data_IF_456979395268
#
_entry.id   IF_456979395268
#
_cell.length_a   1.000
_cell.length_b   1.000
_cell.length_c   1.000
_cell.angle_alpha   90.00
_cell.angle_beta   90.00
_cell.angle_gamma   90.00
#
_symmetry.space_group_name_H-M   'P 1'
#
loop_
_entity.id
_entity.type
_entity.pdbx_description
1 polymer ?
#
# COMPACT_ATOMS: atom_id res chain seq x y z
N UNK A 1 -5.34 -29.62 -10.43
CA UNK A 1 -5.81 -28.86 -9.69
C UNK A 1 -5.07 -27.60 -9.37
N UNK A 2 -3.79 -27.37 -9.44
CA UNK A 2 -3.29 -26.33 -9.01
C UNK A 2 -3.37 -24.93 -10.49
N UNK A 3 -3.12 -26.27 -11.39
CA UNK A 3 -3.03 -25.76 -12.89
C UNK A 3 -4.37 -24.77 -13.13
N UNK A 4 -5.47 -25.87 -12.91
CA UNK A 4 -6.83 -25.08 -13.00
C UNK A 4 -7.19 -24.00 -12.66
N UNK A 5 -6.89 -24.07 -11.13
CA UNK A 5 -7.50 -22.87 -10.34
C UNK A 5 -6.37 -21.78 -10.91
N UNK A 6 -4.82 -21.74 -10.94
CA UNK A 6 -4.47 -20.62 -11.99
C UNK A 6 -4.86 -19.71 -13.19
N UNK A 7 -5.38 -20.92 -14.18
CA UNK A 7 -6.29 -20.83 -15.36
C UNK A 7 -7.52 -20.15 -14.93
N UNK A 8 -8.32 -20.49 -14.45
CA UNK A 8 -9.39 -19.98 -13.70
C UNK A 8 -9.43 -18.59 -12.53
N UNK A 9 -8.34 -18.25 -12.06
CA UNK A 9 -7.67 -16.96 -11.39
C UNK A 9 -7.57 -15.78 -12.47
N UNK A 10 -7.30 -16.18 -13.70
CA UNK A 10 -6.67 -15.09 -14.62
C UNK A 10 -7.51 -15.22 -15.35
N UNK A 11 -8.71 -16.06 -15.59
CA UNK A 11 -9.88 -15.59 -16.95
C UNK A 11 -10.63 -14.86 -16.04
N UNK A 12 -11.11 -15.22 -14.79
CA UNK A 12 -12.23 -15.06 -14.28
C UNK A 12 -12.39 -14.20 -13.11
N UNK A 13 -10.77 -13.44 -13.04
CA UNK A 13 -10.84 -12.31 -11.48
C UNK A 13 -10.18 -10.99 -11.99
N UNK A 14 -11.00 -10.57 -12.32
CA UNK A 14 -10.34 -8.98 -12.19
C UNK A 14 -9.64 -8.54 -11.19
N UNK A 15 -7.92 -8.47 -10.96
CA UNK A 15 -7.34 -7.93 -9.67
C UNK A 15 -8.34 -6.38 -9.38
N UNK A 16 -8.41 -6.68 -7.83
CA UNK A 16 -9.20 -5.68 -7.12
C UNK A 16 -8.05 -4.70 -6.68
N UNK A 17 -8.44 -3.36 -6.66
CA UNK A 17 -7.49 -2.25 -6.25
C UNK A 17 -8.06 -1.32 -5.04
N UNK A 18 -7.11 -1.06 -4.85
CA UNK A 18 -7.32 0.00 -3.48
C UNK A 18 -6.58 1.41 -3.32
N UNK A 19 -7.26 2.52 -3.50
CA UNK A 19 -6.92 3.69 -3.39
C UNK A 19 -5.62 4.39 -2.16
N UNK A 20 -4.47 4.23 -1.91
CA UNK A 20 -4.39 5.31 -0.44
C UNK A 20 -3.65 6.22 -0.61
N UNK A 21 -4.11 7.01 0.39
CA UNK A 21 -3.14 8.56 0.64
C UNK A 21 -2.14 8.12 1.06
N UNK A 22 -0.81 8.54 0.37
CA UNK A 22 0.69 8.07 1.37
C UNK A 22 1.52 9.41 0.72
N UNK A 23 1.71 9.94 1.81
CA UNK A 23 3.31 10.91 2.15
C UNK A 23 3.83 11.13 0.60
N UNK A 24 4.31 12.14 0.56
CA UNK A 24 4.88 12.37 -0.97
C UNK A 24 6.66 11.71 -0.60
N UNK A 25 6.79 11.90 0.89
CA UNK A 25 7.79 11.63 1.47
C UNK A 25 8.46 9.75 1.45
N UNK A 26 7.47 9.03 1.39
CA UNK A 26 6.84 7.85 1.48
C UNK A 26 7.04 6.95 0.18
N UNK A 27 6.48 8.03 -0.65
CA UNK A 27 5.89 8.11 -2.41
C UNK A 27 7.19 7.46 -2.98
N UNK A 28 8.25 8.45 -3.15
CA UNK A 28 9.77 8.38 -3.08
C UNK A 28 10.36 7.49 -2.50
N UNK A 29 10.13 7.37 -1.28
CA UNK A 29 11.40 5.86 -0.81
C UNK A 29 10.57 4.42 -1.78
N UNK A 30 9.19 4.54 -1.44
CA UNK A 30 8.87 3.00 -2.16
C UNK A 30 9.02 3.56 -3.68
N UNK A 31 9.23 4.30 -4.27
CA UNK A 31 9.56 4.33 -5.70
C UNK A 31 11.33 4.10 -5.73
N UNK A 32 11.84 4.27 -5.03
CA UNK A 32 13.35 4.12 -5.05
C UNK A 32 13.75 3.21 -4.59
N UNK A 33 13.06 1.96 -3.84
CA UNK A 33 13.49 0.34 -3.25
C UNK A 33 13.93 0.91 -1.69
N UNK A 34 13.91 2.04 -0.88
CA UNK A 34 14.35 2.27 0.40
C UNK A 34 13.34 1.85 1.26
N UNK A 35 12.28 2.13 0.72
CA UNK A 35 11.30 1.61 1.60
C UNK A 35 10.22 0.62 0.99
N UNK A 36 10.33 -0.55 1.30
CA UNK A 36 9.70 -2.06 1.05
C UNK A 36 8.55 -2.43 1.85
N UNK A 37 8.15 -1.34 2.96
CA UNK A 37 7.02 -1.85 3.42
C UNK A 37 5.96 -0.70 3.49
N UNK A 38 4.46 -0.92 3.61
CA UNK A 38 3.08 -0.10 3.71
C UNK A 38 2.94 -0.10 4.76
N UNK A 39 2.85 0.47 6.32
CA UNK A 39 2.51 0.61 7.30
C UNK A 39 1.00 1.06 7.88
N UNK A 40 0.29 0.52 8.17
CA UNK A 40 -1.13 0.52 8.62
C UNK A 40 -1.77 0.44 10.01
N UNK A 41 -2.58 0.65 10.13
CA UNK A 41 -2.86 -0.06 11.54
C UNK A 41 -4.08 -0.67 11.60
N UNK A 42 -4.79 -1.17 10.16
CA UNK A 42 -5.46 -2.07 9.87
C UNK A 42 -5.44 -2.16 8.46
N UNK A 43 -5.72 -3.95 8.25
CA UNK A 43 -5.57 -3.99 6.20
C UNK A 43 -7.01 -3.98 5.92
N UNK A 44 -6.87 -3.12 4.30
CA UNK A 44 -8.18 -3.26 3.23
C UNK A 44 -8.37 -5.11 3.34
N UNK A 45 -9.76 -4.72 2.50
CA UNK A 45 -9.94 -6.50 1.92
C UNK A 45 -8.87 -7.13 1.77
N UNK A 46 -9.08 -8.60 2.03
CA UNK A 46 -7.77 -9.54 1.41
C UNK A 46 -7.93 -9.62 -0.30
N UNK A 47 -8.93 -9.14 -0.93
CA UNK A 47 -9.70 -9.32 -2.25
C UNK A 47 -8.17 -8.42 -2.81
N UNK A 48 -7.88 -7.17 -2.31
CA UNK A 48 -7.10 -6.65 -2.70
C UNK A 48 -6.03 -6.52 -2.69
N UNK A 49 -5.30 -7.02 -4.26
CA UNK A 49 -3.80 -7.54 -4.49
C UNK A 49 -3.14 -6.21 -5.20
N UNK A 50 -3.56 -5.01 -5.22
CA UNK A 50 -3.13 -3.61 -5.74
C UNK A 50 -3.20 -2.48 -4.84
N UNK A 51 -2.02 -1.83 -4.86
CA UNK A 51 -2.63 -0.25 -4.01
C UNK A 51 -2.02 0.62 -4.97
N UNK A 52 -3.12 1.33 -5.33
CA UNK A 52 -2.61 2.83 -6.08
C UNK A 52 -2.07 3.69 -5.45
N UNK A 53 -1.54 4.36 -5.53
CA UNK A 53 -0.83 5.52 -4.82
C UNK A 53 -1.65 6.83 -5.15
N UNK A 54 -2.15 7.73 -4.43
CA UNK A 54 -2.23 9.05 -3.99
C UNK A 54 -1.36 9.46 -3.12
N UNK A 55 -0.51 10.95 -3.88
CA UNK A 55 0.60 11.70 -3.23
C UNK A 55 0.06 12.32 -2.45
N UNK A 56 -0.46 12.29 -1.04
CA UNK A 56 -0.80 13.23 0.02
C UNK A 56 0.54 14.06 0.17
N UNK A 57 0.63 15.54 0.38
CA UNK A 57 1.22 16.49 0.25
C UNK A 57 2.13 16.62 -0.23
N UNK A 58 1.91 16.19 -1.80
CA UNK A 58 2.23 16.78 -3.02
C UNK A 58 1.39 17.38 -3.44
N UNK A 59 1.74 17.59 -5.37
CA UNK A 59 0.57 17.58 -6.11
C UNK A 59 -0.63 17.23 -5.96
N UNK A 60 -1.38 16.41 -5.17
CA UNK A 60 -2.36 15.95 -5.06
C UNK A 60 -3.14 14.93 -6.06
N UNK A 61 -1.63 14.17 -7.16
CA UNK A 61 -2.14 13.20 -7.94
C UNK A 61 -1.87 11.55 -8.02
N UNK A 62 -2.34 10.50 -8.63
CA UNK A 62 -2.41 9.23 -8.54
C UNK A 62 -0.71 9.43 -9.17
N UNK A 63 0.14 8.50 -8.60
CA UNK A 63 1.36 8.68 -9.12
C UNK A 63 1.82 7.04 -10.06
N UNK A 64 1.61 6.31 -9.28
CA UNK A 64 1.68 5.12 -9.62
C UNK A 64 0.86 3.93 -8.53
N UNK A 65 1.28 2.88 -8.67
CA UNK A 65 0.58 1.68 -8.18
C UNK A 65 1.53 0.43 -7.81
N UNK A 66 1.81 -0.51 -7.01
CA UNK A 66 2.50 -1.86 -6.48
C UNK A 66 1.61 -2.72 -5.90
N UNK A 67 1.62 -4.08 -6.35
CA UNK A 67 1.52 -5.36 -6.05
C UNK A 67 1.63 -5.48 -4.88
N UNK A 68 1.14 -6.00 -4.16
CA UNK A 68 0.72 -6.44 -2.19
C UNK A 68 1.48 -8.16 -2.34
N UNK A 69 3.16 -7.89 -1.99
CA UNK A 69 3.35 -8.70 -1.83
C UNK A 69 3.15 -10.35 -0.90
N UNK A 70 3.18 -9.78 -0.02
CA UNK A 70 2.85 -10.07 1.59
C UNK A 70 2.00 -9.07 2.32
N UNK A 71 1.45 -9.70 3.49
CA UNK A 71 0.88 -8.74 4.85
C UNK A 71 1.38 -9.13 5.81
N UNK A 72 1.83 -8.59 6.84
CA UNK A 72 2.36 -8.92 8.07
C UNK A 72 1.57 -8.22 9.32
N UNK A 73 1.12 -9.00 9.95
CA UNK A 73 0.58 -8.23 11.03
C UNK A 73 1.23 -8.69 12.43
N UNK A 74 1.34 -7.85 13.81
CA UNK A 74 2.15 -8.59 15.23
C UNK A 74 2.14 -7.53 15.38
N UNK A 75 2.60 -7.34 16.92
CA UNK A 75 2.68 -6.20 17.92
C UNK A 75 3.30 -5.43 17.25
N UNK A 76 3.77 -4.18 17.70
CA UNK A 76 4.11 -2.80 16.96
C UNK A 76 6.31 -3.15 16.70
N UNK A 77 6.69 -3.64 18.18
CA UNK A 77 7.38 -4.60 18.39
C UNK A 77 8.38 -5.15 17.55
N UNK A 78 7.59 -6.56 17.22
CA UNK A 78 7.80 -7.61 16.16
C UNK A 78 8.03 -7.40 14.56
N UNK A 79 6.63 -6.46 14.20
CA UNK A 79 6.79 -5.61 13.18
C UNK A 79 8.04 -4.89 12.46
N UNK A 80 8.31 -4.00 14.13
CA UNK A 80 9.57 -3.07 13.72
C UNK A 80 10.89 -3.86 13.45
N UNK A 81 11.29 -4.85 14.15
CA UNK A 81 12.26 -5.77 14.28
C UNK A 81 12.08 -6.60 13.01
N UNK A 82 10.75 -6.78 12.56
CA UNK A 82 11.27 -7.76 11.04
C UNK A 82 11.58 -6.73 9.75
N UNK A 83 11.31 -5.40 10.10
CA UNK A 83 10.90 -4.72 8.77
C UNK A 83 11.95 -3.76 8.73
N UNK A 84 12.59 -2.99 9.96
CA UNK A 84 13.52 -2.24 10.13
C UNK A 84 14.53 -1.86 8.92
N UNK A 85 14.92 -2.60 8.47
CA UNK A 85 16.44 -2.02 7.52
C UNK A 85 15.85 -1.57 6.04
N UNK A 86 14.41 -2.05 6.07
CA UNK A 86 13.28 -1.09 4.65
C UNK A 86 12.18 -0.42 5.07
N UNK A 87 12.47 -0.25 6.39
CA UNK A 87 11.18 0.63 7.22
C UNK A 87 10.36 2.07 6.14
N UNK A 88 11.73 2.56 5.59
CA UNK A 88 11.65 4.11 5.05
C UNK A 88 10.92 4.90 6.25
N UNK A 89 10.78 4.96 7.50
CA UNK A 89 10.81 5.22 8.53
C UNK A 89 11.40 5.58 9.74
N UNK A 90 11.35 6.22 10.49
CA UNK A 90 11.96 6.33 11.63
C UNK A 90 11.28 5.54 12.42
N UNK A 91 12.45 5.20 13.87
CA UNK A 91 12.12 4.10 14.90
C UNK A 91 10.75 5.57 15.29
N UNK A 92 11.12 6.39 15.75
CA UNK A 92 10.52 7.54 17.06
C UNK A 92 8.99 7.40 16.04
N UNK A 93 9.12 7.67 14.80
CA UNK A 93 8.16 7.68 13.66
C UNK A 93 7.36 6.55 14.07
N UNK A 94 7.89 5.58 13.59
CA UNK A 94 6.84 4.16 13.69
C UNK A 94 5.78 4.02 14.84
N UNK A 95 6.89 4.06 16.18
CA UNK A 95 6.20 3.67 17.14
C UNK A 95 5.49 4.85 17.52
N UNK A 96 5.64 6.07 17.32
CA UNK A 96 4.81 7.11 17.64
C UNK A 96 3.10 6.59 16.64
N UNK A 97 3.43 6.74 15.34
CA UNK A 97 2.06 6.38 14.42
C UNK A 97 0.91 4.84 15.31
N UNK A 98 2.35 4.26 16.09
CA UNK A 98 1.49 3.17 16.40
C UNK A 98 0.89 2.96 18.41
N UNK A 99 1.28 4.48 18.23
CA UNK A 99 1.07 4.15 20.01
C UNK A 99 -0.57 4.16 20.21
N UNK A 100 -0.12 3.40 21.03
CA UNK A 100 -1.45 2.93 21.93
C UNK A 100 -2.27 1.47 20.90
N UNK A 101 -1.96 0.88 19.99
CA UNK A 101 -2.18 -0.03 18.94
C UNK A 101 -1.25 -1.21 20.00
N UNK A 102 -2.23 -2.54 19.87
CA UNK A 102 -1.54 -3.45 20.04
C UNK A 102 -1.47 -4.61 18.80
N UNK A 103 -1.74 -4.40 17.61
CA UNK A 103 -1.16 -4.74 16.61
C UNK A 103 -1.19 -4.09 15.52
N UNK A 104 0.47 -4.15 14.88
CA UNK A 104 0.71 -2.85 13.92
C UNK A 104 0.50 -4.12 11.98
N UNK A 105 -0.20 -3.68 10.99
CA UNK A 105 -0.21 -4.12 10.15
C UNK A 105 0.76 -3.43 8.98
N UNK A 106 1.23 -4.37 7.93
CA UNK A 106 2.30 -4.17 7.22
C UNK A 106 2.20 -4.54 5.70
N UNK A 107 1.74 -3.62 4.66
CA UNK A 107 2.05 -4.80 3.09
C UNK A 107 3.61 -4.50 2.75
N UNK A 108 3.87 -5.51 2.26
CA UNK A 108 4.97 -5.84 1.67
C UNK A 108 4.54 -5.70 0.44
N UNK A 109 5.53 -4.66 -0.30
CA UNK A 109 5.50 -3.84 -1.19
C UNK A 109 5.90 -4.81 -2.02
N UNK A 110 5.48 -5.09 -3.58
CA UNK A 110 5.95 -6.17 -4.46
C UNK A 110 6.20 -5.28 -5.91
N UNK A 111 5.86 -5.64 -7.19
CA UNK A 111 5.98 -5.27 -8.33
C UNK A 111 5.59 -3.85 -8.06
N UNK A 112 6.70 -2.59 -8.28
CA UNK A 112 5.87 -1.23 -8.74
C UNK A 112 6.07 -0.48 -9.97
N UNK A 113 4.56 0.25 -10.60
CA UNK A 113 4.95 0.85 -11.31
C UNK A 113 4.32 1.98 -11.13
N UNK A 114 5.55 3.06 -11.59
CA UNK A 114 5.92 4.54 -11.62
C UNK A 114 4.54 4.89 -13.16
N UNK A 115 3.36 5.78 -12.85
CA UNK A 115 2.85 6.05 -14.14
C UNK A 115 3.62 7.07 -14.59
N UNK A 116 3.82 6.85 -16.13
CA UNK A 116 4.66 7.62 -17.09
C UNK A 116 3.86 8.92 -16.87
N UNK A 117 2.56 8.75 -16.93
CA UNK A 117 1.41 10.41 -16.63
C UNK A 117 0.85 9.85 -15.52
N UNK A 118 1.14 10.94 -14.28
CA UNK A 118 0.28 10.94 -13.28
C UNK A 118 -1.29 10.93 -13.62
N UNK A 119 -2.24 10.67 -12.76
CA UNK A 119 -3.75 10.53 -12.60
C UNK A 119 -4.45 11.21 -12.00
N UNK A 120 -5.76 12.16 -12.02
CA UNK A 120 -6.57 12.62 -11.37
C UNK A 120 -7.10 11.65 -10.31
N UNK A 121 -7.62 11.96 -9.03
CA UNK A 121 -8.41 11.15 -8.67
C UNK A 121 -10.40 11.21 -9.66
N UNK A 122 -10.10 11.95 -10.42
CA UNK A 122 -11.46 11.75 -11.31
C UNK A 122 -11.37 10.69 -12.20
N UNK A 123 -10.09 10.36 -12.49
CA UNK A 123 -9.97 9.49 -13.53
C UNK A 123 -10.31 8.45 -13.33
N UNK A 124 -10.59 8.07 -11.81
CA UNK A 124 -10.61 6.93 -11.01
C UNK A 124 -12.22 6.92 -10.22
N UNK A 125 -13.20 7.62 -10.77
CA UNK A 125 -14.22 8.18 -10.47
C UNK A 125 -14.58 8.44 -8.84
N UNK A 126 -13.49 9.14 -8.34
CA UNK A 126 -13.33 9.65 -6.83
C UNK A 126 -13.55 10.80 -6.60
N UNK A 127 -14.20 11.72 -6.21
CA UNK A 127 -14.29 13.55 -5.39
C UNK A 127 -14.00 13.70 -4.26
N UNK A 128 -13.56 12.70 -3.18
CA UNK A 128 -12.58 13.38 -1.91
C UNK A 128 -11.89 12.16 -1.71
N UNK A 129 -11.02 13.07 -1.26
CA UNK A 129 -9.13 12.19 -1.16
C UNK A 129 -9.78 11.39 0.05
N UNK A 130 -9.98 10.28 0.26
CA UNK A 130 -10.21 8.92 1.56
C UNK A 130 -9.16 9.21 2.38
N UNK A 131 -10.02 9.45 3.95
CA UNK A 131 -8.94 9.18 4.92
C UNK A 131 -8.02 8.52 5.04
N UNK A 132 -8.37 6.79 4.89
CA UNK A 132 -7.57 5.93 4.82
C UNK A 132 -7.19 5.02 3.71
N UNK A 133 -8.53 4.47 2.74
CA UNK A 133 -8.13 3.97 1.44
C UNK A 133 -9.41 3.82 0.72
N UNK A 134 -10.09 3.71 -0.06
CA UNK A 134 -10.81 3.30 -1.04
C UNK A 134 -11.02 2.55 -2.21
N UNK A 135 -11.54 1.91 -2.35
CA UNK A 135 -11.71 0.84 -3.34
C UNK A 135 -11.80 0.98 -4.32
N UNK A 136 -10.99 0.74 -5.28
CA UNK A 136 -11.31 0.91 -6.98
C UNK A 136 -12.45 -0.13 -7.69
N UNK A 137 -12.94 0.27 -8.35
CA UNK A 137 -13.91 -0.71 -8.82
C UNK A 137 -13.96 0.01 -10.37
#
# INVERSE_FOLDING_TARGET
MILWKRLFHNICIDKMKALFPIKKEYVKKIFDGSKAYEYRKFFCSLEVDTIVIYESRGKGLVVGEFEIADRLCDTPRNIWERTKGYAGISESDFFSYFEGRDKACAYVVGNVNVFLKPKTLQDYGINVVPQNFCYIR
#
